data_IF_450607665536
#
_entry.id   IF_450607665536
#
_cell.length_a   1.000
_cell.length_b   1.000
_cell.length_c   1.000
_cell.angle_alpha   90.00
_cell.angle_beta   90.00
_cell.angle_gamma   90.00
#
_symmetry.space_group_name_H-M   'P 1'
#
loop_
_entity.id
_entity.type
_entity.pdbx_description
1 polymer ?
#
# COMPACT_ATOMS: atom_id res chain seq x y z
N UNK A 1 37.10 -15.34 38.59
CA UNK A 1 36.70 -15.23 37.20
C UNK A 1 35.08 -15.14 37.56
N UNK A 2 34.55 -14.09 37.26
CA UNK A 2 32.60 -13.98 37.91
C UNK A 2 32.40 -13.36 36.50
N UNK A 3 33.03 -12.26 36.64
CA UNK A 3 32.40 -11.48 35.15
C UNK A 3 31.79 -12.00 33.63
N UNK A 4 31.92 -13.21 32.97
CA UNK A 4 31.41 -13.87 32.23
C UNK A 4 30.06 -14.67 32.78
N UNK A 5 29.63 -14.98 33.51
CA UNK A 5 28.75 -15.61 34.14
C UNK A 5 27.35 -14.71 33.79
N UNK A 6 27.43 -13.55 34.66
CA UNK A 6 26.47 -12.30 34.60
C UNK A 6 26.09 -11.77 33.08
N UNK A 7 27.06 -11.97 32.25
CA UNK A 7 26.87 -11.36 30.92
C UNK A 7 25.86 -12.51 30.22
N UNK A 8 25.74 -13.92 30.48
CA UNK A 8 25.32 -15.24 29.52
C UNK A 8 23.80 -15.30 30.08
N UNK A 9 24.01 -14.52 31.03
CA UNK A 9 22.79 -14.96 32.42
C UNK A 9 21.45 -13.65 31.46
N UNK A 10 22.40 -12.53 31.41
CA UNK A 10 21.42 -11.59 30.47
C UNK A 10 20.95 -11.64 29.20
N UNK A 11 22.01 -12.12 28.24
CA UNK A 11 21.38 -12.18 27.10
C UNK A 11 20.64 -13.52 27.19
N UNK A 12 20.35 -14.49 28.02
CA UNK A 12 19.22 -15.67 28.05
C UNK A 12 17.95 -14.66 28.27
N UNK A 13 18.11 -14.06 29.07
CA UNK A 13 16.90 -13.27 29.80
C UNK A 13 16.59 -12.36 28.55
N UNK A 14 16.76 -11.87 27.79
CA UNK A 14 16.62 -11.07 26.59
C UNK A 14 15.93 -11.81 25.66
N UNK A 15 16.50 -13.03 25.50
CA UNK A 15 16.14 -13.76 24.19
C UNK A 15 14.97 -14.90 25.18
N UNK A 16 14.86 -14.53 26.19
CA UNK A 16 13.10 -15.51 26.47
C UNK A 16 12.39 -14.56 26.58
N UNK A 17 12.52 -13.75 26.48
CA UNK A 17 11.99 -11.97 27.05
C UNK A 17 11.26 -11.37 25.36
N UNK A 18 11.93 -12.01 24.20
CA UNK A 18 11.69 -11.80 23.35
C UNK A 18 10.84 -13.01 22.07
N UNK A 19 11.02 -14.06 22.94
CA UNK A 19 10.46 -15.43 22.62
C UNK A 19 8.61 -14.98 23.38
N UNK A 20 8.87 -14.49 24.59
CA UNK A 20 7.99 -14.03 25.39
C UNK A 20 6.87 -13.41 24.59
N UNK A 21 6.86 -11.85 24.20
CA UNK A 21 6.84 -11.00 23.68
C UNK A 21 6.27 -11.25 22.01
N UNK A 22 6.87 -12.39 21.45
CA UNK A 22 7.01 -12.87 20.05
C UNK A 22 5.07 -13.46 20.04
N UNK A 23 4.71 -12.71 19.49
CA UNK A 23 2.78 -12.80 19.16
C UNK A 23 2.84 -14.22 18.81
N UNK A 24 2.10 -15.34 19.45
CA UNK A 24 1.83 -16.47 18.55
C UNK A 24 1.41 -16.00 16.79
N UNK A 25 1.98 -17.16 16.36
CA UNK A 25 1.61 -17.12 14.42
C UNK A 25 0.01 -17.16 14.72
N UNK A 26 -0.41 -16.26 13.34
CA UNK A 26 -1.85 -15.97 13.01
C UNK A 26 -2.41 -16.52 11.85
N UNK A 27 -1.94 -17.19 11.44
CA UNK A 27 -2.16 -17.56 9.63
C UNK A 27 -4.02 -16.71 9.33
N UNK A 28 -4.44 -16.24 9.83
CA UNK A 28 -5.42 -15.20 9.77
C UNK A 28 -4.80 -13.90 9.27
N UNK A 29 -4.16 -13.70 10.46
CA UNK A 29 -3.01 -11.85 9.62
C UNK A 29 -2.63 -12.07 8.45
N UNK A 30 -1.64 -13.27 8.17
CA UNK A 30 -0.85 -13.23 7.09
C UNK A 30 -1.88 -13.70 6.11
N UNK A 31 -2.64 -14.55 6.09
CA UNK A 31 -3.73 -14.16 4.97
C UNK A 31 -4.37 -13.11 4.44
N UNK A 32 -4.50 -12.50 5.70
CA UNK A 32 -5.45 -11.03 5.14
C UNK A 32 -4.37 -9.78 4.48
N UNK A 33 -3.22 -10.00 5.42
CA UNK A 33 -1.85 -9.26 4.57
C UNK A 33 -1.65 -9.46 2.97
N UNK A 34 -1.84 -10.84 3.02
CA UNK A 34 -1.56 -11.34 1.40
C UNK A 34 -2.66 -10.71 0.24
N UNK A 35 -3.54 -11.23 1.15
CA UNK A 35 -5.06 -10.32 0.23
C UNK A 35 -5.09 -9.03 0.24
N UNK A 36 -4.45 -7.99 1.02
CA UNK A 36 -4.22 -7.06 0.79
C UNK A 36 -3.45 -6.11 -0.39
N UNK A 37 -2.46 -7.36 -0.60
CA UNK A 37 -1.40 -7.40 -1.63
C UNK A 37 -2.59 -7.24 -3.19
N UNK A 38 -2.65 -8.60 -3.23
CA UNK A 38 -4.12 -8.79 -4.13
C UNK A 38 -5.10 -7.90 -4.71
N UNK A 39 -5.58 -7.67 -3.43
CA UNK A 39 -6.94 -6.97 -3.68
C UNK A 39 -6.53 -5.51 -4.14
N UNK A 40 -5.29 -4.82 -3.55
CA UNK A 40 -4.65 -3.68 -4.04
C UNK A 40 -4.58 -3.65 -5.38
N UNK A 41 -3.91 -4.65 -6.00
CA UNK A 41 -3.27 -4.88 -7.08
C UNK A 41 -4.49 -4.48 -8.20
N UNK A 42 -5.03 -5.54 -7.89
CA UNK A 42 -6.32 -5.59 -8.77
C UNK A 42 -7.36 -4.23 -9.13
N UNK A 43 -7.61 -3.64 -7.76
CA UNK A 43 -8.35 -2.38 -7.62
C UNK A 43 -7.61 -1.30 -8.41
N UNK A 44 -6.11 -1.38 -8.32
CA UNK A 44 -5.36 -0.57 -9.33
C UNK A 44 -5.58 -0.74 -10.99
N UNK A 45 -5.80 -2.18 -11.46
CA UNK A 45 -6.46 -2.61 -12.48
C UNK A 45 -7.53 -2.03 -13.44
N UNK A 46 -8.18 -1.89 -12.06
CA UNK A 46 -9.30 -1.35 -12.46
C UNK A 46 -9.56 -0.16 -13.34
N UNK A 47 -8.17 0.99 -12.85
CA UNK A 47 -7.99 2.47 -13.62
C UNK A 47 -7.55 1.32 -15.01
N UNK A 48 -7.39 0.73 -15.62
CA UNK A 48 -6.76 0.45 -16.90
C UNK A 48 -7.60 0.69 -17.95
N UNK A 49 -9.23 0.21 -17.97
CA UNK A 49 -9.53 0.50 -19.14
C UNK A 49 -10.10 2.03 -19.14
N UNK A 50 -10.46 2.78 -18.18
CA UNK A 50 -10.44 4.21 -17.82
C UNK A 50 -9.64 4.94 -18.90
N UNK A 51 -7.85 4.70 -18.16
CA UNK A 51 -6.75 5.25 -18.76
C UNK A 51 -6.59 4.71 -20.31
N UNK A 52 -6.71 3.55 -20.79
CA UNK A 52 -6.92 2.96 -22.09
C UNK A 52 -7.87 3.95 -23.10
N UNK A 53 -9.27 4.05 -22.43
CA UNK A 53 -10.17 4.47 -23.09
C UNK A 53 -10.14 6.30 -23.43
N UNK A 54 -9.28 6.44 -22.81
CA UNK A 54 -9.27 8.44 -22.89
C UNK A 54 -8.03 8.50 -23.70
N UNK A 55 -7.23 7.83 -23.56
CA UNK A 55 -5.77 7.42 -24.46
C UNK A 55 -5.86 6.87 -26.14
N UNK A 56 -6.84 5.83 -26.06
CA UNK A 56 -6.86 5.17 -27.21
C UNK A 56 -7.85 5.65 -28.22
N UNK A 57 -9.18 5.95 -27.55
CA UNK A 57 -10.19 6.68 -28.32
C UNK A 57 -10.02 7.94 -28.68
N UNK A 58 -9.26 8.10 -27.64
CA UNK A 58 -9.73 9.98 -27.96
C UNK A 58 -10.52 10.39 -27.61
N UNK A 59 -11.56 10.29 -26.31
CA UNK A 59 -12.75 10.41 -25.84
C UNK A 59 -13.05 10.45 -24.51
N UNK A 60 -12.80 11.41 -23.55
CA UNK A 60 -13.14 11.74 -22.23
C UNK A 60 -14.95 12.02 -22.38
N UNK A 61 -15.22 11.52 -23.32
CA UNK A 61 -16.97 12.02 -23.17
C UNK A 61 -18.04 11.57 -21.55
N UNK A 62 -18.51 12.06 -20.90
CA UNK A 62 -19.30 11.93 -19.47
C UNK A 62 -18.44 10.79 -18.57
N UNK A 63 -17.00 11.17 -18.81
CA UNK A 63 -16.04 11.57 -17.52
C UNK A 63 -15.78 12.70 -17.18
N UNK A 64 -16.38 12.75 -15.36
CA UNK A 64 -15.71 13.66 -14.54
C UNK A 64 -14.66 14.03 -14.07
N UNK A 65 -14.09 14.99 -14.47
CA UNK A 65 -12.31 15.89 -14.36
C UNK A 65 -12.37 16.01 -12.73
N UNK A 66 -13.43 16.36 -12.20
CA UNK A 66 -13.67 16.96 -10.22
C UNK A 66 -13.47 15.65 -10.15
N UNK A 67 -13.89 14.55 -10.17
CA UNK A 67 -14.35 13.32 -9.66
C UNK A 67 -12.62 12.61 -9.93
N UNK A 68 -12.47 12.84 -10.77
CA UNK A 68 -10.58 12.32 -11.08
C UNK A 68 -9.52 12.75 -10.64
N UNK A 69 -10.00 14.63 -9.94
CA UNK A 69 -9.00 15.23 -9.12
C UNK A 69 -9.03 14.43 -7.89
N UNK A 70 -10.48 14.79 -7.22
CA UNK A 70 -10.86 14.04 -5.84
C UNK A 70 -10.30 12.51 -6.09
N UNK A 71 -10.33 12.02 -6.51
CA UNK A 71 -9.74 10.40 -5.98
C UNK A 71 -8.37 10.47 -6.27
N UNK A 72 -7.06 11.18 -7.23
CA UNK A 72 -6.20 11.92 -7.39
C UNK A 72 -5.88 12.61 -5.93
N UNK A 73 -6.64 13.34 -5.60
CA UNK A 73 -6.18 13.79 -3.73
C UNK A 73 -6.16 12.69 -2.85
N UNK A 74 -7.58 11.97 -3.47
CA UNK A 74 -7.51 11.08 -2.16
C UNK A 74 -5.87 9.89 -2.57
N UNK A 75 -5.64 9.28 -3.10
CA UNK A 75 -4.54 8.73 -3.49
C UNK A 75 -3.11 8.97 -3.04
N UNK A 76 -3.05 10.43 -3.11
CA UNK A 76 -1.69 11.05 -2.79
C UNK A 76 -1.99 11.15 -0.69
N UNK A 77 -3.30 11.01 -0.12
CA UNK A 77 -4.14 11.58 1.32
C UNK A 77 -2.92 9.83 1.75
N UNK A 78 -3.70 8.50 1.00
CA UNK A 78 -3.44 7.40 1.36
C UNK A 78 -2.25 7.01 0.90
N UNK A 79 -1.49 7.67 0.17
CA UNK A 79 -0.35 6.86 0.07
C UNK A 79 1.12 7.51 1.13
N UNK A 80 0.88 9.13 1.52
CA UNK A 80 1.11 9.43 2.68
C UNK A 80 0.83 8.77 3.76
N UNK A 81 -0.66 8.02 4.14
CA UNK A 81 -1.09 7.93 5.54
C UNK A 81 -0.18 6.51 5.63
N UNK A 82 -0.22 5.59 4.37
CA UNK A 82 0.73 3.79 4.39
C UNK A 82 1.81 4.56 4.64
N UNK A 83 2.41 5.53 4.40
CA UNK A 83 4.28 5.80 4.77
C UNK A 83 4.07 6.09 6.04
N UNK A 84 3.06 6.75 6.67
CA UNK A 84 3.01 7.12 8.15
C UNK A 84 2.65 5.82 9.01
N UNK A 85 1.86 4.98 8.69
CA UNK A 85 1.55 3.60 9.47
C UNK A 85 2.44 2.58 8.90
N UNK A 86 3.67 2.82 8.26
CA UNK A 86 4.26 1.23 7.80
C UNK A 86 3.69 0.53 7.25
N UNK A 87 2.15 0.38 6.68
CA UNK A 87 1.28 -0.39 5.37
C UNK A 87 2.03 -0.47 3.90
N UNK A 88 3.06 -1.72 3.95
CA UNK A 88 3.27 -1.54 2.77
C UNK A 88 2.32 -1.81 1.44
N UNK A 89 1.25 -2.47 1.52
CA UNK A 89 0.43 -3.45 0.48
C UNK A 89 -0.19 -1.85 0.38
N UNK A 90 -0.92 -1.13 1.31
CA UNK A 90 -1.32 0.35 1.08
C UNK A 90 -0.40 1.23 0.03
N UNK A 91 1.13 1.14 0.40
CA UNK A 91 1.91 1.97 -0.20
C UNK A 91 2.34 1.55 -1.73
N UNK A 92 2.25 0.21 -2.12
CA UNK A 92 2.53 0.22 -3.59
C UNK A 92 0.87 0.23 -4.32
N UNK A 93 0.26 -0.39 -3.89
CA UNK A 93 -1.50 0.04 -4.13
C UNK A 93 -1.31 1.29 -4.42
N UNK A 94 -1.56 2.41 -4.01
CA UNK A 94 -1.69 3.74 -3.66
C UNK A 94 -0.81 4.83 -4.87
N UNK A 95 0.77 3.89 -4.87
CA UNK A 95 1.51 4.55 -5.61
C UNK A 95 1.46 3.81 -6.83
N UNK A 96 0.80 2.65 -7.89
CA UNK A 96 0.21 2.68 -9.13
C UNK A 96 -0.87 3.25 -9.28
N UNK A 97 -1.71 3.15 -8.62
CA UNK A 97 -2.73 3.69 -8.67
C UNK A 97 -2.91 5.65 -8.96
N UNK A 98 -1.62 6.07 -8.30
CA UNK A 98 -1.58 7.80 -8.19
C UNK A 98 -0.83 7.57 -9.49
N UNK A 99 -0.21 6.91 -10.19
CA UNK A 99 0.29 6.88 -11.61
C UNK A 99 -0.86 6.86 -12.54
N UNK A 100 -1.88 5.74 -12.71
CA UNK A 100 -2.86 5.58 -13.93
C UNK A 100 -3.78 6.94 -13.48
N UNK A 101 -3.75 7.29 -12.16
CA UNK A 101 -4.88 8.67 -12.23
C UNK A 101 -4.43 10.32 -12.45
N UNK A 102 -2.98 9.58 -12.08
CA UNK A 102 -2.61 11.10 -13.17
C UNK A 102 -2.54 11.05 -14.75
N UNK A 103 -2.63 10.02 -15.26
CA UNK A 103 -2.73 9.63 -16.65
C UNK A 103 -3.80 9.38 -17.02
N UNK A 104 -5.17 9.47 -16.23
CA UNK A 104 -6.05 9.40 -16.27
C UNK A 104 -6.60 11.10 -16.54
N UNK A 105 -6.15 11.75 -15.40
CA UNK A 105 -6.59 13.33 -15.29
C UNK A 105 -5.69 14.26 -16.48
N UNK A 106 -4.46 13.74 -16.96
CA UNK A 106 -3.78 14.52 -18.04
C UNK A 106 -4.72 14.33 -19.65
N UNK A 107 -4.72 13.06 -19.17
CA UNK A 107 -5.70 12.64 -20.61
C UNK A 107 -7.34 13.47 -21.04
N UNK A 108 -7.53 13.52 -19.55
CA UNK A 108 -9.32 14.53 -19.68
C UNK A 108 -8.77 16.02 -19.80
N UNK A 109 -7.52 16.70 -19.52
CA UNK A 109 -7.27 17.35 -20.09
C UNK A 109 -6.66 18.14 -21.41
N UNK A 110 -6.70 16.78 -21.86
CA UNK A 110 -5.86 17.38 -23.71
C UNK A 110 -7.34 16.74 -24.56
N UNK A 111 -8.42 15.59 -24.48
CA UNK A 111 -9.02 14.93 -25.37
C UNK A 111 -10.62 15.27 -24.26
#
# INVERSE_FOLDING_TARGET
MSVGLHHRLRKRRIAARKIEASEPFDARKVLLDQLAYVIGFVTALFNVPQLWRIWANGSSEGVSLFSWLGFLAASCFWLYYARVHREPALAVTYSITLVMQVGIVVGLLIF
#
